data_IF_774550174911
#
_entry.id   IF_774550174911
#
_cell.length_a   1.000
_cell.length_b   1.000
_cell.length_c   1.000
_cell.angle_alpha   90.00
_cell.angle_beta   90.00
_cell.angle_gamma   90.00
#
_symmetry.space_group_name_H-M   'P 1'
#
loop_
_entity.id
_entity.type
_entity.pdbx_description
1 polymer ?
#
# COMPACT_ATOMS: atom_id res chain seq x y z
N UNK A 1 5.63 8.97 20.31
CA UNK A 1 4.69 9.48 19.10
C UNK A 1 4.04 8.37 18.10
N UNK A 2 2.86 8.57 18.12
CA UNK A 2 2.46 7.79 16.64
C UNK A 2 2.62 7.93 15.39
N UNK A 3 3.41 7.66 14.65
CA UNK A 3 3.43 7.29 12.96
C UNK A 3 2.53 7.45 12.73
N UNK A 4 2.22 8.49 12.15
CA UNK A 4 0.72 8.30 10.88
C UNK A 4 1.46 8.36 9.72
N UNK A 5 0.67 7.49 8.80
CA UNK A 5 0.76 7.66 7.05
C UNK A 5 0.14 8.87 6.75
N UNK A 6 1.03 9.66 6.21
CA UNK A 6 0.51 11.43 5.61
C UNK A 6 0.01 11.11 3.85
N UNK A 7 0.95 9.99 3.20
CA UNK A 7 1.10 10.03 1.82
C UNK A 7 1.34 8.38 1.72
N UNK A 8 0.87 7.87 0.79
CA UNK A 8 2.18 7.03 0.02
C UNK A 8 0.86 6.68 -1.49
N UNK A 9 2.49 6.25 -2.29
CA UNK A 9 2.44 6.14 -3.42
C UNK A 9 3.23 4.96 -3.80
N UNK A 10 2.81 4.19 -4.90
CA UNK A 10 3.43 3.11 -5.33
C UNK A 10 3.36 2.57 -7.02
N UNK A 11 4.27 2.37 -7.64
CA UNK A 11 3.87 2.59 -9.09
C UNK A 11 4.34 1.18 -9.45
N UNK A 12 3.62 -0.10 -10.19
CA UNK A 12 4.02 -1.53 -10.54
C UNK A 12 3.71 -1.72 -11.95
N UNK A 13 4.34 -2.39 -12.48
CA UNK A 13 4.13 -2.98 -14.18
C UNK A 13 3.25 -4.52 -13.66
N UNK A 14 2.48 -4.63 -14.15
CA UNK A 14 1.82 -5.70 -14.43
C UNK A 14 1.89 -6.55 -15.75
N UNK A 15 2.52 -7.70 -15.76
CA UNK A 15 2.36 -8.50 -16.88
C UNK A 15 1.09 -9.35 -17.09
N UNK A 16 0.21 -9.51 -17.85
CA UNK A 16 -0.95 -10.04 -17.95
C UNK A 16 -0.59 -11.60 -18.33
N UNK A 17 -1.58 -12.91 -17.93
CA UNK A 17 -1.08 -14.03 -17.58
C UNK A 17 -0.36 -15.07 -18.89
N UNK A 18 -0.96 -13.79 -20.16
CA UNK A 18 -0.81 -14.68 -21.27
C UNK A 18 0.98 -14.21 -21.51
N UNK A 19 1.07 -13.51 -21.00
CA UNK A 19 2.80 -12.93 -20.83
C UNK A 19 2.43 -11.50 -22.51
N UNK A 20 1.19 -11.19 -22.61
CA UNK A 20 1.22 -10.28 -24.10
C UNK A 20 0.83 -8.75 -23.89
N UNK A 21 0.11 -8.74 -22.15
CA UNK A 21 -0.32 -7.33 -22.20
C UNK A 21 0.56 -6.58 -20.81
N UNK A 22 0.89 -5.71 -20.72
CA UNK A 22 1.66 -4.78 -20.04
C UNK A 22 0.83 -3.86 -19.27
N UNK A 23 0.52 -3.67 -18.22
CA UNK A 23 -0.41 -2.42 -17.43
C UNK A 23 0.73 -1.69 -16.96
N UNK A 24 0.28 -0.48 -16.44
CA UNK A 24 0.51 0.12 -15.39
C UNK A 24 0.01 0.33 -14.51
N UNK A 25 0.47 0.48 -13.07
CA UNK A 25 -0.78 0.14 -12.11
C UNK A 25 0.13 1.63 -10.83
N UNK A 26 -0.98 2.55 -10.72
CA UNK A 26 -0.80 3.53 -10.03
C UNK A 26 -1.55 2.90 -8.20
N UNK A 27 -0.91 3.30 -7.09
CA UNK A 27 -1.33 3.06 -5.85
C UNK A 27 -1.41 4.36 -4.96
N UNK A 28 -2.34 4.91 -4.86
CA UNK A 28 -2.46 6.32 -4.12
C UNK A 28 -3.06 5.91 -2.82
N UNK A 29 -2.51 6.29 -1.71
CA UNK A 29 -3.19 6.75 -0.31
C UNK A 29 -3.39 8.08 -0.39
N UNK A 30 -4.70 8.68 0.34
CA UNK A 30 -4.30 10.34 0.36
C UNK A 30 -5.59 10.07 1.53
N UNK A 31 -5.19 10.51 3.09
CA UNK A 31 -5.72 10.26 4.61
C UNK A 31 -6.94 11.16 4.14
N UNK A 32 -8.41 11.15 3.81
CA UNK A 32 -9.50 11.89 4.17
C UNK A 32 -9.86 12.10 5.30
N UNK A 33 -10.14 13.70 5.46
CA UNK A 33 -9.80 14.88 6.24
C UNK A 33 -9.71 13.68 8.01
N UNK A 34 -8.60 14.19 9.11
CA UNK A 34 -7.99 14.23 10.00
C UNK A 34 -9.72 13.56 11.11
N UNK A 35 -9.65 12.33 10.84
CA UNK A 35 -10.70 11.45 12.69
C UNK A 35 -9.31 11.15 13.58
N UNK A 36 -9.49 11.79 14.57
CA UNK A 36 -8.81 11.42 15.95
C UNK A 36 -8.97 10.49 15.90
N UNK A 37 -7.35 9.65 16.30
CA UNK A 37 -8.17 7.99 16.10
C UNK A 37 -6.77 7.52 17.91
N UNK A 38 -7.96 7.40 18.57
CA UNK A 38 -8.14 6.62 20.08
C UNK A 38 -7.28 5.27 19.95
N UNK A 39 -6.66 5.16 21.32
CA UNK A 39 -5.49 4.83 21.75
C UNK A 39 -4.98 2.95 21.45
N UNK A 40 -6.33 1.90 20.76
CA UNK A 40 -6.07 1.25 20.32
C UNK A 40 -5.39 0.82 19.03
N UNK A 41 -4.68 1.04 18.75
CA UNK A 41 -4.19 0.57 17.35
C UNK A 41 -3.41 -0.49 16.47
N UNK A 42 -3.47 -1.22 16.63
CA UNK A 42 -3.02 -2.25 15.71
C UNK A 42 -3.91 -2.94 14.76
N UNK A 43 -3.90 -2.34 13.40
CA UNK A 43 -4.77 -2.81 12.50
C UNK A 43 -5.81 -1.69 12.05
N UNK A 44 -5.54 -0.50 12.39
CA UNK A 44 -6.13 1.10 11.85
C UNK A 44 -5.85 1.21 11.01
N UNK A 45 -6.30 1.98 9.90
CA UNK A 45 -6.09 2.77 8.67
C UNK A 45 -5.12 3.40 8.83
N UNK A 46 -4.30 3.85 8.30
CA UNK A 46 -2.76 4.89 8.36
C UNK A 46 -2.16 4.88 9.73
N UNK A 47 -2.20 3.93 9.86
CA UNK A 47 -1.39 4.23 11.74
C UNK A 47 -0.13 3.15 11.10
N UNK A 48 1.55 3.48 11.32
CA UNK A 48 2.77 2.63 10.76
C UNK A 48 2.80 1.96 12.23
N UNK A 49 2.71 0.53 12.55
CA UNK A 49 3.73 -0.51 13.41
C UNK A 49 4.95 -0.96 12.90
N UNK A 50 5.98 -0.97 13.96
CA UNK A 50 6.96 -1.17 13.58
C UNK A 50 7.07 -2.77 14.59
N UNK A 51 7.77 -3.72 13.81
CA UNK A 51 7.92 -4.47 14.55
C UNK A 51 9.11 -5.07 15.33
N UNK A 52 9.41 -5.25 16.51
CA UNK A 52 10.46 -5.18 17.76
C UNK A 52 11.78 -5.42 17.31
N UNK A 53 11.82 -6.49 16.62
CA UNK A 53 12.61 -7.45 16.44
C UNK A 53 13.41 -6.99 14.94
N UNK A 54 12.67 -6.79 13.73
CA UNK A 54 12.86 -7.45 12.33
C UNK A 54 13.00 -6.39 11.37
N UNK A 55 13.35 -4.99 12.01
CA UNK A 55 13.72 -3.60 11.29
C UNK A 55 12.68 -3.55 9.76
N UNK A 56 11.01 -3.94 10.65
CA UNK A 56 10.19 -4.37 9.77
C UNK A 56 8.68 -3.41 9.96
N UNK A 57 8.21 -2.53 9.42
CA UNK A 57 7.45 -1.70 9.18
C UNK A 57 6.27 -1.65 8.62
N UNK A 58 5.21 -1.39 8.90
CA UNK A 58 3.99 -2.06 8.23
C UNK A 58 2.76 -0.73 8.29
N UNK A 59 1.85 -0.84 7.44
CA UNK A 59 0.46 -0.34 7.69
C UNK A 59 -0.44 -1.01 7.26
N UNK A 60 -1.94 -0.82 6.95
CA UNK A 60 -3.07 -0.73 6.39
C UNK A 60 -3.54 -0.05 6.06
N UNK A 61 -4.17 0.68 5.20
CA UNK A 61 -5.03 1.84 4.82
C UNK A 61 -6.44 1.40 3.47
N UNK A 62 -6.88 1.99 3.03
CA UNK A 62 -7.67 2.21 1.78
C UNK A 62 -7.00 3.01 0.82
N UNK A 63 -6.95 2.76 -0.34
CA UNK A 63 -6.04 3.11 -1.54
C UNK A 63 -7.31 3.53 -2.75
N UNK A 64 -6.70 4.22 -4.21
CA UNK A 64 -7.03 4.33 -5.02
C UNK A 64 -5.92 3.55 -6.05
N UNK A 65 -6.70 2.88 -6.81
CA UNK A 65 -5.72 2.23 -7.79
C UNK A 65 -6.14 2.66 -8.98
N UNK A 66 -5.28 3.33 -9.73
CA UNK A 66 -5.54 3.81 -11.42
C UNK A 66 -4.65 2.42 -12.02
N UNK A 67 -4.97 2.34 -13.29
CA UNK A 67 -4.64 1.59 -14.72
C UNK A 67 -4.25 2.18 -15.60
N UNK A 68 -3.12 2.61 -15.98
CA UNK A 68 -2.78 3.52 -17.37
C UNK A 68 -3.05 5.10 -16.93
N UNK A 69 -3.16 5.79 -15.77
CA UNK A 69 -3.48 6.98 -15.20
C UNK A 69 -5.21 7.02 -15.29
N UNK A 70 -6.22 6.01 -15.60
CA UNK A 70 -7.39 5.93 -15.11
C UNK A 70 -8.13 5.49 -14.57
N UNK A 71 -8.55 6.22 -13.30
CA UNK A 71 -8.98 5.56 -11.72
C UNK A 71 -9.69 4.43 -12.29
N UNK A 72 -9.91 3.07 -11.06
CA UNK A 72 -10.57 1.83 -12.21
C UNK A 72 -11.25 1.46 -10.96
N UNK A 73 -10.13 1.81 -9.57
CA UNK A 73 -10.93 1.03 -8.08
C UNK A 73 -10.55 2.07 -7.10
N UNK A 74 -11.53 2.64 -6.32
CA UNK A 74 -11.20 3.28 -5.19
C UNK A 74 -11.77 2.60 -3.72
N UNK A 75 -11.09 3.18 -2.83
CA UNK A 75 -11.52 2.82 -1.21
C UNK A 75 -10.78 1.03 -1.06
N UNK A 76 -9.79 0.73 -2.09
CA UNK A 76 -9.43 -0.63 -2.05
C UNK A 76 -8.71 -0.99 -0.95
N UNK A 77 -8.79 -2.00 0.36
CA UNK A 77 -8.43 -2.05 1.48
C UNK A 77 -6.56 -3.16 1.12
N UNK A 78 -5.52 -2.36 1.48
CA UNK A 78 -4.51 -2.85 1.35
C UNK A 78 -3.92 -2.72 2.61
N UNK A 79 -2.93 -4.16 2.74
CA UNK A 79 -1.98 -4.28 3.72
C UNK A 79 -0.24 -3.79 3.14
N UNK A 80 0.86 -2.80 3.67
CA UNK A 80 1.80 -3.15 3.53
C UNK A 80 2.90 -3.15 3.96
N UNK A 81 4.01 -3.92 4.08
CA UNK A 81 5.08 -4.47 4.81
C UNK A 81 6.44 -3.83 4.45
N UNK A 82 6.98 -2.97 4.97
CA UNK A 82 8.29 -2.89 4.69
C UNK A 82 9.72 -3.45 5.39
N UNK A 83 10.23 -4.20 4.49
CA UNK A 83 11.21 -4.87 5.50
C UNK A 83 12.65 -4.27 4.90
N UNK A 84 14.20 -4.51 6.35
CA UNK A 84 15.13 -3.64 6.37
C UNK A 84 15.20 -2.01 5.07
N UNK A 85 13.85 -1.79 5.18
CA UNK A 85 13.65 -0.42 4.48
C UNK A 85 13.92 -0.50 2.47
N UNK A 86 14.30 -1.54 2.19
CA UNK A 86 14.63 -2.31 1.01
C UNK A 86 13.46 -3.32 0.52
N UNK A 87 12.77 -4.18 1.02
CA UNK A 87 12.03 -4.62 0.22
C UNK A 87 10.84 -3.98 0.73
N UNK A 88 9.64 -4.16 -0.06
CA UNK A 88 7.73 -3.56 -0.14
C UNK A 88 7.28 -5.14 -0.32
N UNK A 89 5.74 -5.27 0.51
CA UNK A 89 4.85 -6.20 0.15
C UNK A 89 3.98 -5.86 0.16
N UNK A 90 3.17 -5.82 -0.61
CA UNK A 90 1.74 -5.54 -0.70
C UNK A 90 0.45 -6.58 -0.65
N UNK A 91 -0.64 -6.57 0.24
CA UNK A 91 -1.33 -7.65 -0.01
C UNK A 91 -2.57 -6.90 -0.54
N UNK A 92 -3.47 -6.72 -1.52
CA UNK A 92 -4.18 -6.12 -2.07
C UNK A 92 -5.43 -6.74 -1.84
N UNK A 93 -6.78 -6.44 -0.96
CA UNK A 93 -8.01 -7.25 -0.82
C UNK A 93 -8.65 -7.52 -2.31
N UNK A 94 -8.83 -8.82 -2.96
CA UNK A 94 -8.15 -8.67 -4.31
C UNK A 94 -10.16 -9.01 -4.92
N UNK A 95 -10.75 -9.02 -3.71
CA UNK A 95 -12.30 -8.94 -3.84
C UNK A 95 -12.78 -8.03 -4.34
N UNK A 96 -12.42 -6.91 -3.96
CA UNK A 96 -12.57 -5.32 -4.57
C UNK A 96 -12.08 -5.05 -5.94
N UNK A 97 -11.21 -5.87 -6.45
CA UNK A 97 -10.37 -5.48 -7.86
C UNK A 97 -10.88 -6.49 -8.66
N UNK A 98 -11.96 -7.19 -8.14
CA UNK A 98 -12.41 -8.41 -9.28
C UNK A 98 -11.23 -9.69 -9.29
N UNK A 99 -10.77 -9.94 -8.73
CA UNK A 99 -9.58 -10.65 -8.59
C UNK A 99 -8.40 -10.42 -9.85
N UNK A 100 -8.41 -9.30 -10.01
CA UNK A 100 -7.33 -8.41 -11.29
C UNK A 100 -6.07 -9.06 -10.65
N UNK A 101 -5.35 -8.56 -9.43
CA UNK A 101 -4.75 -9.34 -9.12
C UNK A 101 -3.80 -10.30 -8.50
N UNK A 102 -4.98 -11.52 -8.61
CA UNK A 102 -4.84 -13.13 -8.71
C UNK A 102 -4.64 -13.49 -7.08
N UNK A 103 -4.85 -12.63 -6.07
CA UNK A 103 -4.69 -12.84 -4.76
C UNK A 103 -3.44 -13.29 -4.19
N UNK A 104 -2.49 -12.57 -5.25
CA UNK A 104 -1.02 -12.86 -4.81
C UNK A 104 -0.19 -11.62 -3.96
N UNK A 105 0.36 -11.64 -3.17
CA UNK A 105 1.13 -10.56 -3.17
C UNK A 105 2.35 -9.88 -4.15
N UNK A 106 2.25 -8.39 -4.11
CA UNK A 106 2.76 -7.70 -4.74
C UNK A 106 4.66 -7.18 -4.08
N UNK A 107 5.91 -8.05 -4.64
CA UNK A 107 6.11 -8.28 -3.90
C UNK A 107 7.75 -6.86 -4.93
N UNK A 108 8.60 -6.42 -4.63
CA UNK A 108 9.45 -5.20 -4.84
C UNK A 108 10.35 -4.88 -4.00
N UNK A 109 10.99 -4.25 -4.53
CA UNK A 109 12.33 -3.43 -3.91
C UNK A 109 12.47 -2.10 -3.72
N UNK A 110 12.50 -1.39 -2.54
CA UNK A 110 12.64 -0.13 -2.36
C UNK A 110 14.02 0.49 -2.86
N UNK A 111 13.75 1.83 -3.55
CA UNK A 111 15.23 2.62 -3.81
C UNK A 111 14.92 3.55 -2.55
N UNK A 112 14.10 4.24 -2.08
CA UNK A 112 14.05 5.28 -0.89
C UNK A 112 12.90 5.19 -0.32
N UNK A 113 12.76 5.72 1.01
CA UNK A 113 11.61 5.74 1.32
C UNK A 113 11.49 7.56 2.15
N UNK A 114 11.15 8.18 1.52
CA UNK A 114 10.91 10.04 1.73
C UNK A 114 9.82 9.89 3.18
N UNK A 115 10.73 10.44 3.80
CA UNK A 115 9.92 10.65 5.20
C UNK A 115 9.37 12.11 5.09
N UNK A 116 8.19 12.43 5.19
CA UNK A 116 7.61 13.79 5.20
C UNK A 116 8.01 14.43 7.11
N UNK A 117 8.43 15.00 7.37
CA UNK A 117 8.59 15.68 8.55
C UNK A 117 7.83 16.94 8.83
N UNK A 118 7.19 16.98 10.00
CA UNK A 118 5.63 17.57 10.20
C UNK A 118 6.38 19.14 11.54
#
# INVERSE_FOLDING_TARGET
MNDYLTYFKSNFTMIDTGGHDIHFHTIVYKPGSTQPITLDQQGKPGILFKYKNNNTAGFNSYVDIYTNGVLEWEDVPIKVTLMNEKVIMMDIKDKKTVEHFLKNPIYGLINSVDLIHQ
#
